data_IF_931144189219
#
_entry.id   IF_931144189219
#
_cell.length_a   1.000
_cell.length_b   1.000
_cell.length_c   1.000
_cell.angle_alpha   90.00
_cell.angle_beta   90.00
_cell.angle_gamma   90.00
#
_symmetry.space_group_name_H-M   'P 1'
#
loop_
_entity.id
_entity.type
_entity.pdbx_description
1 polymer ?
#
# COMPACT_ATOMS: atom_id res chain seq x y z
N UNK A 1 13.13 12.41 -18.14
CA UNK A 1 12.65 11.56 -17.45
C UNK A 1 11.75 12.75 -17.16
N UNK A 2 10.42 13.04 -17.15
CA UNK A 2 9.19 14.40 -17.41
C UNK A 2 9.28 14.71 -15.41
N UNK A 3 9.89 16.38 -15.48
CA UNK A 3 9.57 16.75 -14.18
C UNK A 3 8.30 16.97 -13.68
N UNK A 4 7.12 16.84 -14.62
CA UNK A 4 5.89 16.31 -14.30
C UNK A 4 5.31 15.57 -13.47
N UNK A 5 6.04 14.24 -13.80
CA UNK A 5 5.73 12.73 -13.08
C UNK A 5 6.11 12.65 -11.12
N UNK A 6 7.07 13.32 -11.33
CA UNK A 6 8.00 13.67 -9.95
C UNK A 6 6.94 14.72 -8.78
N UNK A 7 6.54 15.96 -9.80
CA UNK A 7 5.45 16.83 -9.14
C UNK A 7 4.48 15.73 -8.70
N UNK A 8 3.57 14.81 -9.73
CA UNK A 8 2.16 14.74 -9.48
C UNK A 8 2.63 13.49 -8.03
N UNK A 9 3.84 12.79 -8.16
CA UNK A 9 3.69 11.62 -7.38
C UNK A 9 4.18 12.08 -5.86
N UNK A 10 4.88 13.81 -5.78
CA UNK A 10 5.02 14.19 -4.32
C UNK A 10 3.86 14.61 -3.97
N UNK A 11 3.13 15.25 -4.85
CA UNK A 11 1.60 15.85 -4.10
C UNK A 11 0.70 14.41 -3.82
N UNK A 12 0.36 13.27 -4.74
CA UNK A 12 0.00 12.15 -4.23
C UNK A 12 0.46 11.54 -2.79
N UNK A 13 1.71 11.14 -3.05
CA UNK A 13 2.34 10.70 -1.14
C UNK A 13 1.98 12.28 -0.73
N UNK A 14 1.80 13.16 -0.62
CA UNK A 14 1.79 14.39 0.40
C UNK A 14 0.71 14.03 0.72
N UNK A 15 -0.99 14.04 0.27
CA UNK A 15 -1.86 14.24 -0.20
C UNK A 15 -2.40 12.25 0.53
N UNK A 16 -1.72 11.68 0.30
CA UNK A 16 -1.91 10.25 1.42
C UNK A 16 -1.30 10.73 2.62
N UNK A 17 -0.24 11.30 3.12
CA UNK A 17 0.05 11.32 4.06
C UNK A 17 -0.87 11.91 4.87
N UNK A 18 -1.66 13.55 4.34
CA UNK A 18 -2.42 14.07 5.08
C UNK A 18 -3.31 13.20 5.64
N UNK A 19 -3.96 12.51 4.60
CA UNK A 19 -4.75 11.77 4.73
C UNK A 19 -4.75 10.76 5.63
N UNK A 20 -3.52 9.94 5.63
CA UNK A 20 -2.98 9.04 7.28
C UNK A 20 -3.22 9.81 8.69
N UNK A 21 -2.82 10.91 8.81
CA UNK A 21 -2.24 11.32 9.68
C UNK A 21 -3.96 11.97 10.15
N UNK A 22 -4.56 12.51 9.02
CA UNK A 22 -5.97 12.67 9.82
C UNK A 22 -6.53 11.53 10.38
N UNK A 23 -7.20 10.49 9.57
CA UNK A 23 -7.91 9.70 9.95
C UNK A 23 -6.59 9.03 11.33
N UNK A 24 -5.54 8.98 11.42
CA UNK A 24 -4.58 8.60 13.38
C UNK A 24 -5.12 10.14 13.92
N UNK A 25 -5.18 10.55 14.10
CA UNK A 25 -5.67 12.13 14.72
C UNK A 25 -6.90 11.76 15.19
N UNK A 26 -8.27 12.10 14.65
CA UNK A 26 -9.56 11.47 14.70
C UNK A 26 -9.82 9.94 15.50
N UNK A 27 -8.69 9.00 15.14
CA UNK A 27 -8.85 7.83 16.10
C UNK A 27 -8.21 7.83 17.46
N UNK A 28 -7.19 8.99 17.17
CA UNK A 28 -7.02 9.32 19.21
C UNK A 28 -7.90 10.04 19.53
N UNK A 29 -8.72 10.91 19.21
CA UNK A 29 -9.28 12.17 20.00
C UNK A 29 -10.65 11.19 20.11
N UNK A 30 -10.71 9.85 19.42
CA UNK A 30 -12.26 9.14 19.76
C UNK A 30 -13.44 10.09 19.12
N UNK A 31 -13.21 11.36 18.48
CA UNK A 31 -14.18 11.66 17.31
C UNK A 31 -14.83 10.63 16.19
N UNK A 32 -16.49 10.62 15.94
CA UNK A 32 -16.89 10.44 15.00
C UNK A 32 -16.18 10.94 13.63
N UNK A 33 -15.80 10.41 12.80
CA UNK A 33 -15.33 10.37 11.13
C UNK A 33 -16.60 10.50 10.79
N UNK A 34 -16.68 11.98 9.83
CA UNK A 34 -17.53 12.18 8.88
C UNK A 34 -17.25 11.66 7.69
N UNK A 35 -18.10 10.86 7.54
CA UNK A 35 -17.80 10.10 6.04
C UNK A 35 -18.68 10.67 5.23
N UNK A 36 -18.21 11.10 4.03
CA UNK A 36 -19.01 11.41 2.67
C UNK A 36 -19.62 9.99 2.21
N UNK A 37 -20.48 10.40 1.39
CA UNK A 37 -21.63 9.08 1.12
C UNK A 37 -22.47 8.39 1.79
N UNK A 38 -22.63 8.72 3.25
CA UNK A 38 -23.23 8.20 4.27
C UNK A 38 -22.63 6.45 4.48
N UNK A 39 -21.51 6.17 4.19
CA UNK A 39 -21.06 5.28 4.55
C UNK A 39 -20.87 5.19 5.91
N UNK A 40 -20.49 4.18 6.81
CA UNK A 40 -19.57 3.75 8.60
C UNK A 40 -18.48 3.53 8.27
N UNK A 41 -17.48 4.76 8.36
CA UNK A 41 -16.23 4.82 8.49
C UNK A 41 -15.74 4.32 9.65
N UNK A 42 -16.46 4.59 10.52
CA UNK A 42 -15.80 4.00 12.21
C UNK A 42 -16.00 2.59 12.28
N UNK A 43 -16.81 1.86 11.62
CA UNK A 43 -16.72 0.53 11.63
C UNK A 43 -15.63 -0.29 10.69
N UNK A 44 -15.10 0.46 10.30
CA UNK A 44 -13.81 0.14 9.10
C UNK A 44 -12.59 0.37 10.12
N UNK A 45 -12.74 2.00 10.67
CA UNK A 45 -11.30 2.13 11.13
C UNK A 45 -11.02 1.54 12.97
N UNK A 46 -12.57 1.67 13.08
CA UNK A 46 -12.36 0.61 14.50
C UNK A 46 -12.23 -0.90 14.67
N UNK A 47 -12.46 -1.37 13.71
CA UNK A 47 -12.04 -3.06 13.41
C UNK A 47 -11.30 -3.77 14.00
N UNK A 48 -11.13 -5.27 14.30
CA UNK A 48 -10.33 -5.88 14.19
C UNK A 48 -9.03 -5.74 13.07
N UNK A 49 -9.29 -5.48 11.94
CA UNK A 49 -8.68 -5.65 10.45
C UNK A 49 -7.87 -3.90 10.58
N UNK A 50 -8.19 -3.23 11.37
CA UNK A 50 -7.40 -1.66 11.67
C UNK A 50 -6.28 -1.85 12.03
N UNK A 51 -5.88 -3.13 12.25
CA UNK A 51 -4.74 -3.17 13.03
C UNK A 51 -3.61 -4.37 12.23
N UNK A 52 -2.37 -4.57 11.87
CA UNK A 52 -1.81 -5.86 11.40
C UNK A 52 -0.40 -5.68 12.19
N UNK A 53 -0.60 -6.51 12.68
CA UNK A 53 0.48 -7.29 13.40
C UNK A 53 0.75 -6.48 14.86
N UNK A 54 -0.50 -5.59 15.10
CA UNK A 54 -0.91 -5.16 16.93
C UNK A 54 -0.63 -3.41 15.68
N UNK A 55 -0.20 -3.50 14.81
CA UNK A 55 0.61 -2.05 14.31
C UNK A 55 -0.87 -1.49 13.64
N UNK A 56 -1.41 -0.50 14.15
CA UNK A 56 -2.21 0.41 13.59
C UNK A 56 -2.19 1.35 11.94
N UNK A 57 -2.87 0.18 10.97
CA UNK A 57 -2.84 0.53 9.56
C UNK A 57 -2.55 1.88 9.01
N UNK A 58 -3.14 2.91 9.79
CA UNK A 58 -3.00 4.50 9.66
C UNK A 58 -1.07 4.84 9.88
N UNK A 59 -0.53 4.17 10.46
CA UNK A 59 0.59 4.08 10.46
C UNK A 59 1.48 3.38 9.68
N UNK A 60 1.00 2.32 9.20
CA UNK A 60 1.78 1.87 7.98
C UNK A 60 1.33 3.04 7.41
N UNK A 61 0.76 3.60 6.68
CA UNK A 61 0.50 4.67 5.93
C UNK A 61 1.21 5.63 5.84
N UNK A 62 1.52 6.28 7.21
CA UNK A 62 1.96 7.21 7.73
C UNK A 62 3.78 7.13 6.67
N UNK A 63 4.35 5.64 7.30
CA UNK A 63 5.30 5.52 7.05
C UNK A 63 5.62 5.54 5.49
N UNK A 64 4.99 4.86 5.13
CA UNK A 64 4.78 4.33 3.57
C UNK A 64 4.79 6.00 2.78
N UNK A 65 3.40 6.53 2.92
CA UNK A 65 3.45 8.00 2.29
C UNK A 65 4.59 9.33 2.49
N UNK A 66 5.62 8.86 3.90
CA UNK A 66 6.34 10.02 4.25
C UNK A 66 7.61 9.28 3.48
N UNK A 67 7.98 7.97 3.53
CA UNK A 67 9.06 7.33 2.26
C UNK A 67 8.81 8.30 1.01
N UNK A 68 7.90 7.89 0.60
CA UNK A 68 7.68 7.57 -0.98
C UNK A 68 7.59 9.61 -1.36
N UNK A 69 7.23 10.35 -0.30
CA UNK A 69 7.13 11.78 -0.48
C UNK A 69 8.83 12.44 0.16
N UNK A 70 9.49 11.94 0.62
CA UNK A 70 10.77 11.95 1.26
C UNK A 70 11.44 11.93 -0.05
N UNK A 71 11.53 10.78 -1.02
CA UNK A 71 12.43 10.07 -2.08
C UNK A 71 11.87 10.80 -3.22
N UNK A 72 10.99 10.66 -3.75
CA UNK A 72 10.68 11.63 -4.52
C UNK A 72 10.96 13.09 -4.85
N UNK A 73 10.95 13.80 -4.07
CA UNK A 73 11.58 14.94 -3.19
C UNK A 73 13.44 15.15 -3.46
N UNK A 74 13.56 13.93 -2.83
CA UNK A 74 15.45 13.89 -3.20
C UNK A 74 15.79 13.47 -4.67
N UNK A 75 14.77 12.80 -5.09
CA UNK A 75 15.17 12.52 -6.97
C UNK A 75 15.05 14.04 -7.62
N UNK A 76 13.82 14.51 -7.23
CA UNK A 76 13.74 15.89 -7.76
C UNK A 76 14.73 17.04 -7.68
N UNK A 77 15.23 17.02 -6.46
CA UNK A 77 16.16 18.04 -6.09
C UNK A 77 17.63 17.56 -5.87
N UNK A 78 17.88 17.03 -6.10
CA UNK A 78 19.36 16.20 -6.26
C UNK A 78 19.72 14.68 -6.85
N UNK A 79 19.10 14.53 -7.99
CA UNK A 79 19.39 13.69 -9.06
C UNK A 79 20.18 12.74 -8.64
N UNK A 80 21.05 12.96 -7.83
CA UNK A 80 22.27 12.22 -7.72
C UNK A 80 21.92 10.92 -6.42
N UNK A 81 21.15 11.09 -6.10
CA UNK A 81 20.15 10.01 -4.95
C UNK A 81 19.15 9.11 -5.59
N UNK A 82 18.74 9.37 -7.08
CA UNK A 82 17.91 8.20 -8.14
C UNK A 82 19.32 7.13 -8.02
N UNK A 83 20.01 6.55 -6.85
CA UNK A 83 20.52 5.51 -7.49
C UNK A 83 19.82 4.38 -7.99
N UNK A 84 20.09 3.23 -8.58
CA UNK A 84 19.36 1.92 -9.17
C UNK A 84 18.99 1.65 -8.22
N UNK A 85 19.99 1.07 -7.24
CA UNK A 85 19.48 0.45 -5.39
C UNK A 85 18.31 1.24 -4.89
N UNK A 86 18.72 2.02 -5.05
CA UNK A 86 17.24 3.60 -3.91
C UNK A 86 15.79 3.32 -4.88
N UNK A 87 16.29 3.41 -6.19
CA UNK A 87 14.76 3.58 -7.44
C UNK A 87 14.32 2.13 -6.50
N UNK A 88 14.89 0.87 -7.18
CA UNK A 88 14.25 -0.50 -6.90
C UNK A 88 13.86 -0.62 -5.50
N UNK A 89 14.44 -0.36 -4.41
CA UNK A 89 13.97 -0.31 -3.17
C UNK A 89 12.86 0.57 -2.98
N UNK A 90 12.52 1.59 -3.50
CA UNK A 90 11.61 2.46 -3.19
C UNK A 90 10.30 1.70 -4.48
N UNK A 91 10.42 1.01 -5.16
CA UNK A 91 9.49 0.57 -6.31
C UNK A 91 9.14 -0.76 -5.18
N UNK A 92 9.92 -1.36 -4.75
CA UNK A 92 9.83 -3.18 -4.30
C UNK A 92 8.44 -2.16 -3.15
N UNK A 93 8.85 -1.31 -1.94
CA UNK A 93 7.61 -1.00 -1.38
C UNK A 93 6.34 -0.34 -2.00
N UNK A 94 6.57 0.24 -3.34
CA UNK A 94 5.26 1.12 -3.46
C UNK A 94 4.52 -0.59 -4.07
N UNK A 95 5.24 -1.55 -4.88
CA UNK A 95 4.68 -2.70 -4.85
C UNK A 95 4.03 -3.58 -3.53
N UNK A 96 4.40 -3.67 -2.64
CA UNK A 96 4.14 -3.90 -1.62
C UNK A 96 2.89 -3.48 -0.58
N UNK A 97 3.28 -2.42 -0.89
CA UNK A 97 1.84 -1.22 -0.16
C UNK A 97 0.96 -1.46 -1.10
N UNK A 98 0.89 -1.58 -2.26
CA UNK A 98 -0.11 -1.86 -3.07
C UNK A 98 -1.07 -3.01 -3.30
N UNK A 99 -0.58 -3.64 -2.91
CA UNK A 99 -1.06 -5.05 -3.00
C UNK A 99 -1.53 -5.28 -1.68
N UNK A 100 -0.83 -4.42 -0.22
CA UNK A 100 -1.95 -4.51 1.34
C UNK A 100 -2.77 -3.67 1.28
N UNK A 101 -2.70 -2.57 0.05
CA UNK A 101 -3.79 -1.98 -0.46
C UNK A 101 -4.84 -2.67 -1.06
N UNK A 102 -4.48 -3.17 -1.90
CA UNK A 102 -5.87 -4.07 -2.52
C UNK A 102 -6.68 -5.19 -1.40
N UNK A 103 -5.75 -5.76 -0.55
CA UNK A 103 -5.93 -6.64 0.67
C UNK A 103 -7.07 -5.91 1.75
N UNK A 104 -6.65 -4.79 1.74
CA UNK A 104 -7.68 -4.08 2.79
C UNK A 104 -8.63 -3.86 2.21
N UNK A 105 -8.68 -3.30 1.11
CA UNK A 105 -9.93 -3.11 0.24
C UNK A 105 -11.19 -4.33 -0.02
N UNK A 106 -10.53 -5.38 -0.13
CA UNK A 106 -10.68 -6.93 -0.36
C UNK A 106 -11.53 -7.09 1.39
N UNK A 107 -11.07 -6.71 2.45
CA UNK A 107 -11.29 -7.01 3.78
C UNK A 107 -12.53 -5.97 3.82
N UNK A 108 -12.58 -4.95 3.37
CA UNK A 108 -13.72 -3.90 3.32
C UNK A 108 -14.87 -4.50 2.39
N UNK A 109 -14.85 -5.23 1.42
CA UNK A 109 -15.86 -5.88 0.07
C UNK A 109 -15.99 -6.90 0.91
N UNK A 110 -15.59 -8.02 1.23
CA UNK A 110 -16.09 -8.94 1.35
C UNK A 110 -16.48 -9.32 3.33
N UNK A 111 -15.47 -9.03 3.79
CA UNK A 111 -15.25 -9.37 5.61
C UNK A 111 -16.32 -8.26 6.16
N UNK A 112 -15.97 -6.95 6.14
CA UNK A 112 -16.80 -6.41 7.03
C UNK A 112 -18.17 -6.02 5.97
N UNK A 113 -18.27 -5.94 4.62
CA UNK A 113 -19.43 -5.14 4.23
C UNK A 113 -19.73 -3.65 4.19
N UNK A 114 -18.42 -2.95 4.48
CA UNK A 114 -18.99 -1.83 4.92
C UNK A 114 -17.60 -0.97 4.27
N UNK A 115 -18.31 0.38 3.76
CA UNK A 115 -17.24 1.23 2.76
C UNK A 115 -16.49 2.10 3.35
N UNK A 116 -15.31 2.52 3.72
CA UNK A 116 -14.75 3.61 3.97
C UNK A 116 -14.04 4.72 2.78
N UNK A 117 -14.93 5.62 2.79
CA UNK A 117 -14.25 6.20 1.98
C UNK A 117 -13.02 7.04 1.94
N UNK A 118 -12.63 7.01 2.91
CA UNK A 118 -11.14 7.67 3.19
C UNK A 118 -9.69 6.12 3.38
N UNK A 119 -10.62 5.39 3.41
CA UNK A 119 -9.35 4.02 3.37
C UNK A 119 -9.43 3.64 1.38
N UNK A 120 -10.85 3.97 0.94
CA UNK A 120 -10.74 4.07 -0.50
C UNK A 120 -9.67 4.82 -1.55
N UNK A 121 -9.83 6.17 -0.72
CA UNK A 121 -9.32 7.55 -1.33
C UNK A 121 -7.97 7.30 -1.05
N UNK A 122 -7.40 6.41 0.06
CA UNK A 122 -6.15 5.94 0.58
C UNK A 122 -5.71 5.31 -0.84
N UNK A 123 -5.93 4.48 -0.71
CA UNK A 123 -6.19 3.05 -2.24
C UNK A 123 -6.24 3.50 -3.25
N UNK A 124 -6.97 4.66 -3.98
CA UNK A 124 -6.65 5.45 -5.06
C UNK A 124 -5.08 5.89 -5.51
N UNK A 125 -5.18 6.88 -4.13
CA UNK A 125 -3.75 7.20 -4.00
C UNK A 125 -2.48 6.39 -4.30
N UNK A 126 -2.70 5.19 -3.43
CA UNK A 126 -1.89 3.83 -3.54
C UNK A 126 -1.43 3.32 -4.61
N UNK A 127 -2.61 3.66 -5.59
CA UNK A 127 -2.55 2.89 -6.95
C UNK A 127 -2.56 3.86 -8.13
N UNK A 128 -2.42 5.13 -7.69
CA UNK A 128 -1.98 6.44 -8.82
C UNK A 128 -0.14 6.20 -8.80
N UNK A 129 0.40 6.61 -7.34
CA UNK A 129 1.50 6.34 -7.09
C UNK A 129 2.28 5.29 -7.65
N UNK A 130 1.69 3.89 -7.97
CA UNK A 130 2.38 2.62 -7.97
C UNK A 130 1.89 2.78 -9.69
N UNK A 131 1.22 3.26 -10.61
CA UNK A 131 0.98 3.36 -12.11
C UNK A 131 2.08 3.87 -12.45
N UNK A 132 1.70 5.37 -11.60
CA UNK A 132 3.02 6.39 -12.28
C UNK A 132 4.65 5.91 -11.96
N UNK A 133 4.62 5.21 -10.50
CA UNK A 133 6.30 4.77 -10.29
C UNK A 133 6.81 3.07 -11.22
N UNK A 134 5.54 2.81 -11.75
CA UNK A 134 5.98 1.90 -12.51
C UNK A 134 6.30 2.20 -14.45
N UNK A 135 5.47 3.31 -14.70
CA UNK A 135 5.74 4.08 -15.65
C UNK A 135 7.21 4.97 -16.17
N UNK A 136 7.55 5.89 -14.52
CA UNK A 136 8.79 6.63 -14.48
C UNK A 136 9.86 5.77 -14.19
N UNK A 137 9.64 4.44 -14.18
CA UNK A 137 10.83 3.84 -13.63
C UNK A 137 11.19 3.30 -15.42
N UNK A 138 12.25 3.61 -15.90
CA UNK A 138 12.99 2.87 -16.79
C UNK A 138 13.31 1.60 -16.69
N UNK A 139 13.22 1.25 -15.39
CA UNK A 139 13.13 -0.26 -15.31
C UNK A 139 12.03 -1.05 -16.25
N UNK A 140 12.36 -1.15 -17.40
CA UNK A 140 12.05 -2.13 -18.19
C UNK A 140 12.02 -3.42 -17.38
N UNK A 141 10.76 -3.78 -16.49
CA UNK A 141 10.65 -5.17 -15.73
C UNK A 141 11.43 -6.29 -16.70
N UNK A 142 11.19 -5.90 -17.89
CA UNK A 142 12.00 -6.88 -19.15
C UNK A 142 13.10 -7.25 -19.26
N UNK A 143 13.45 -5.78 -19.28
CA UNK A 143 15.44 -5.64 -19.46
C UNK A 143 16.07 -6.13 -17.83
N UNK A 144 14.75 -6.07 -16.48
CA UNK A 144 15.93 -6.51 -15.50
C UNK A 144 15.63 -8.34 -15.33
N UNK A 145 14.17 -8.55 -15.96
CA UNK A 145 14.67 -10.08 -16.14
C UNK A 145 15.10 -10.96 -16.95
N UNK A 146 15.64 -9.92 -17.72
CA UNK A 146 16.43 -10.52 -19.05
C UNK A 146 18.08 -10.62 -18.55
N UNK A 147 18.37 -10.17 -17.82
CA UNK A 147 19.68 -9.93 -17.13
C UNK A 147 20.33 -10.25 -16.01
N UNK A 148 18.96 -10.86 -15.39
CA UNK A 148 19.30 -11.67 -13.94
C UNK A 148 18.28 -12.88 -13.84
N UNK A 149 18.78 -14.17 -14.44
CA UNK A 149 17.97 -15.32 -14.31
C UNK A 149 17.75 -15.84 -12.77
N UNK A 150 18.56 -15.04 -12.07
CA UNK A 150 18.74 -15.37 -10.48
C UNK A 150 17.14 -14.53 -9.65
N UNK A 151 17.30 -13.39 -10.50
CA UNK A 151 16.09 -13.02 -10.10
C UNK A 151 14.57 -13.36 -10.25
N UNK A 152 14.58 -13.58 -11.31
CA UNK A 152 13.32 -14.45 -11.75
C UNK A 152 13.08 -15.76 -11.05
N UNK A 153 14.09 -16.26 -11.15
CA UNK A 153 14.19 -17.66 -10.21
C UNK A 153 13.48 -17.19 -8.13
N UNK A 154 14.18 -15.93 -7.79
CA UNK A 154 13.72 -15.48 -6.35
C UNK A 154 12.32 -14.92 -6.41
N UNK A 155 11.78 -14.04 -7.77
CA UNK A 155 10.69 -13.70 -7.67
C UNK A 155 9.54 -14.68 -7.50
N UNK A 156 10.03 -16.15 -8.24
CA UNK A 156 9.00 -17.09 -8.52
C UNK A 156 9.09 -17.87 -6.98
N UNK A 157 10.04 -17.75 -6.57
CA UNK A 157 10.19 -18.73 -5.37
C UNK A 157 9.36 -17.88 -4.30
N UNK A 158 9.31 -16.21 -4.37
CA UNK A 158 9.08 -15.46 -3.46
C UNK A 158 7.06 -15.96 -3.59
N UNK A 159 6.87 -15.70 -5.22
CA UNK A 159 5.59 -15.55 -5.49
C UNK A 159 4.83 -17.03 -5.08
N UNK A 160 5.58 -18.42 -5.12
CA UNK A 160 5.12 -19.54 -4.75
C UNK A 160 5.03 -19.44 -3.15
N UNK A 161 5.65 -18.94 -2.38
CA UNK A 161 6.08 -18.83 -1.12
C UNK A 161 4.79 -18.54 -0.53
N UNK A 162 4.49 -16.84 -0.68
CA UNK A 162 3.47 -15.97 -0.37
C UNK A 162 2.53 -16.92 -0.51
N UNK A 163 1.92 -17.65 -2.36
CA UNK A 163 0.79 -17.88 -2.70
C UNK A 163 0.31 -19.66 -1.75
N UNK A 164 1.21 -20.71 -1.68
CA UNK A 164 1.39 -21.63 -0.86
C UNK A 164 0.97 -20.77 0.77
N UNK A 165 1.85 -20.18 1.06
CA UNK A 165 1.46 -19.42 2.83
C UNK A 165 -0.27 -19.04 2.77
N UNK A 166 -0.09 -18.16 2.05
CA UNK A 166 -2.01 -17.32 1.25
C UNK A 166 -2.98 -18.94 1.67
N UNK A 167 -2.44 -20.23 0.75
CA UNK A 167 -3.83 -21.01 0.83
C UNK A 167 -4.11 -21.83 1.81
N UNK A 168 -2.56 -22.15 2.56
CA UNK A 168 -2.83 -23.06 3.99
C UNK A 168 -3.56 -21.97 4.68
N UNK A 169 -3.15 -20.36 5.25
CA UNK A 169 -3.58 -19.70 5.83
C UNK A 169 -5.16 -19.63 5.74
N UNK A 170 -5.96 -19.42 4.34
CA UNK A 170 -7.18 -19.38 4.07
C UNK A 170 -7.80 -20.86 4.37
N UNK A 171 -6.93 -22.06 4.47
CA UNK A 171 -7.34 -23.72 4.67
C UNK A 171 -7.41 -23.31 6.31
N UNK A 172 -6.64 -23.04 7.04
CA UNK A 172 -6.77 -23.05 8.33
C UNK A 172 -7.92 -22.18 8.86
N UNK A 173 -8.48 -20.80 8.29
CA UNK A 173 -9.44 -20.68 8.41
C UNK A 173 -10.76 -21.04 8.24
N UNK A 174 -10.83 -21.27 7.39
CA UNK A 174 -11.93 -22.08 6.51
C UNK A 174 -12.20 -23.56 7.33
N UNK A 175 -11.05 -24.42 7.88
CA UNK A 175 -11.39 -25.35 9.16
C UNK A 175 -11.98 -24.97 10.32
N UNK A 176 -11.28 -24.07 10.79
CA UNK A 176 -11.47 -23.44 11.96
C UNK A 176 -13.23 -22.79 12.02
N UNK A 177 -13.61 -22.29 11.21
CA UNK A 177 -14.97 -21.49 10.88
C UNK A 177 -16.13 -23.14 10.17
N UNK A 178 -15.65 -23.94 9.87
CA UNK A 178 -16.34 -25.22 10.28
C UNK A 178 -16.30 -26.04 10.94
N UNK A 179 -15.53 -25.76 12.12
CA UNK A 179 -15.47 -26.27 13.08
C UNK A 179 -16.48 -25.72 14.89
N UNK A 180 -16.51 -23.77 14.49
CA UNK A 180 -17.53 -23.86 15.16
C UNK A 180 -19.10 -23.54 14.70
N UNK A 181 -19.53 -24.38 13.41
CA UNK A 181 -21.25 -24.32 13.15
C UNK A 181 -20.68 -25.94 13.79
#
# INVERSE_FOLDING_TARGET
MNSVWHIILIFAAFGGFLLAFYIRHKKQTCEKMVCPLNYDCDAVIYSEYSKFFGIPVEILGLFYYGIIAINYTLFFVVPVFATPAVVFSVLILTIVAFLFSLYLTFIQAFALKQWCTWCLTSAGLCAIIFAIALGVSEFSFISLLAQHHDLIVILHILGVTIGLGGATITDIFFFKFLKDF
#
